data_IF_657063528129
#
_entry.id   IF_657063528129
#
_cell.length_a   1.000
_cell.length_b   1.000
_cell.length_c   1.000
_cell.angle_alpha   90.00
_cell.angle_beta   90.00
_cell.angle_gamma   90.00
#
_symmetry.space_group_name_H-M   'P 1'
#
loop_
_entity.id
_entity.type
_entity.pdbx_description
1 polymer ?
#
# COMPACT_ATOMS: atom_id res chain seq x y z
N UNK A 1 28.51 -26.23 33.97
CA UNK A 1 28.36 -24.67 33.59
C UNK A 1 29.41 -24.43 32.15
N UNK A 2 28.44 -24.03 31.04
CA UNK A 2 28.38 -23.88 29.90
C UNK A 2 28.95 -22.72 29.85
N UNK A 3 30.17 -22.87 29.14
CA UNK A 3 31.15 -21.52 28.90
C UNK A 3 30.32 -20.94 27.21
N UNK A 4 29.53 -19.83 27.09
CA UNK A 4 29.02 -19.24 26.34
C UNK A 4 30.32 -18.05 25.10
N UNK A 5 30.45 -18.81 24.25
CA UNK A 5 31.50 -18.15 23.41
C UNK A 5 31.32 -16.61 23.55
N UNK A 6 31.50 -15.52 23.60
CA UNK A 6 31.11 -14.04 22.79
C UNK A 6 31.66 -13.99 21.47
N UNK A 7 32.49 -14.90 20.83
CA UNK A 7 32.42 -14.89 19.32
C UNK A 7 31.40 -15.66 18.30
N UNK A 8 30.16 -15.55 18.45
CA UNK A 8 29.09 -15.64 17.91
C UNK A 8 27.90 -14.03 17.62
N UNK A 9 29.05 -13.24 18.03
CA UNK A 9 28.34 -11.74 17.94
C UNK A 9 28.99 -11.19 16.27
N UNK A 10 29.63 -11.97 15.50
CA UNK A 10 30.21 -11.41 14.51
C UNK A 10 29.25 -11.55 13.14
N UNK A 11 29.09 -10.01 12.53
CA UNK A 11 28.39 -9.76 11.32
C UNK A 11 26.78 -10.01 11.46
N UNK A 12 26.38 -9.28 12.11
CA UNK A 12 25.18 -8.56 12.06
C UNK A 12 25.60 -7.07 11.07
N UNK A 13 26.20 -7.81 9.93
CA UNK A 13 26.39 -6.88 8.53
C UNK A 13 25.33 -6.02 8.21
N UNK A 14 25.43 -4.63 8.77
CA UNK A 14 24.48 -3.64 8.44
C UNK A 14 24.22 -3.59 6.83
N UNK A 15 24.20 -4.20 6.41
CA UNK A 15 24.08 -3.93 4.92
C UNK A 15 22.66 -2.80 4.93
N UNK A 16 23.26 -1.75 4.22
CA UNK A 16 22.42 -0.98 4.03
C UNK A 16 21.41 -0.98 2.81
N UNK A 17 20.26 -1.36 3.46
CA UNK A 17 19.06 -1.17 2.07
C UNK A 17 19.16 -0.93 1.20
N UNK A 18 19.84 -1.59 -0.22
CA UNK A 18 19.80 -1.30 -1.45
C UNK A 18 18.55 -0.55 -2.02
N UNK A 19 19.02 0.60 -3.03
CA UNK A 19 17.69 1.12 -3.44
C UNK A 19 16.74 -0.21 -3.99
N UNK A 20 17.30 -1.84 -4.71
CA UNK A 20 16.49 -2.47 -5.70
C UNK A 20 15.65 -3.14 -4.06
N UNK A 21 15.68 -3.02 -2.62
CA UNK A 21 15.44 -4.26 -1.80
C UNK A 21 14.14 -2.89 -1.86
N UNK A 22 13.47 -1.38 -1.94
CA UNK A 22 12.96 -0.59 -1.41
C UNK A 22 12.07 -0.68 -2.49
N UNK A 23 12.78 -0.26 -3.36
CA UNK A 23 11.74 -0.81 -5.06
C UNK A 23 11.18 -2.34 -5.34
N UNK A 24 11.57 -3.47 -4.55
CA UNK A 24 10.62 -4.30 -5.05
C UNK A 24 9.29 -4.56 -4.05
N UNK A 25 9.72 -3.41 -2.64
CA UNK A 25 8.67 -4.05 -1.53
C UNK A 25 7.81 -3.03 -2.14
N UNK A 26 7.89 -1.91 -2.49
CA UNK A 26 6.42 -1.11 -3.11
C UNK A 26 6.10 -1.56 -4.43
N UNK A 27 6.62 -2.19 -5.36
CA UNK A 27 6.26 -3.08 -6.52
C UNK A 27 4.97 -4.15 -5.50
N UNK A 28 5.28 -5.09 -4.75
CA UNK A 28 4.64 -6.18 -3.55
C UNK A 28 3.69 -5.09 -3.02
N UNK A 29 3.50 -4.54 -2.46
CA UNK A 29 2.59 -3.40 -2.15
C UNK A 29 1.75 -2.91 -2.70
N UNK A 30 1.99 -2.27 -3.54
CA UNK A 30 1.04 -1.62 -4.98
C UNK A 30 0.32 -2.64 -5.69
N UNK A 31 1.11 -3.80 -6.15
CA UNK A 31 0.60 -4.51 -7.59
C UNK A 31 -0.93 -5.29 -6.99
N UNK A 32 -0.97 -5.59 -5.64
CA UNK A 32 -1.99 -6.22 -5.56
C UNK A 32 -3.42 -5.06 -5.62
N UNK A 33 -3.38 -4.08 -5.58
CA UNK A 33 -4.48 -2.70 -5.66
C UNK A 33 -4.38 -2.41 -6.60
N UNK A 34 -3.18 -2.26 -7.40
CA UNK A 34 -3.76 -2.02 -8.67
C UNK A 34 -4.04 -3.13 -9.54
N UNK A 35 -4.13 -3.92 -9.66
CA UNK A 35 -4.55 -5.45 -10.26
C UNK A 35 -6.42 -5.43 -9.88
N UNK A 36 -6.22 -5.04 -8.45
CA UNK A 36 -8.11 -5.18 -8.29
C UNK A 36 -8.70 -3.49 -8.33
N UNK A 37 -7.63 -2.57 -8.98
CA UNK A 37 -8.55 -1.46 -9.54
C UNK A 37 -8.97 -1.87 -10.92
N UNK A 38 -7.32 -2.47 -11.22
CA UNK A 38 -8.14 -2.60 -13.18
C UNK A 38 -9.38 -3.69 -13.47
N UNK A 39 -9.47 -4.23 -12.44
CA UNK A 39 -10.39 -5.32 -12.47
C UNK A 39 -11.76 -5.16 -12.24
N UNK A 40 -11.93 -3.86 -11.30
CA UNK A 40 -13.10 -2.80 -11.14
C UNK A 40 -13.12 -1.91 -11.79
N UNK A 41 -12.65 -1.52 -12.52
CA UNK A 41 -12.56 -0.12 -13.70
C UNK A 41 -13.05 -0.84 -14.66
N UNK A 42 -12.68 -2.41 -15.18
CA UNK A 42 -13.36 -3.28 -15.81
C UNK A 42 -14.83 -3.35 -15.72
N UNK A 43 -15.01 -4.16 -14.65
CA UNK A 43 -16.20 -4.30 -14.67
C UNK A 43 -17.49 -3.42 -14.41
N UNK A 44 -16.98 -2.28 -13.73
CA UNK A 44 -17.52 -0.71 -13.81
C UNK A 44 -17.62 -0.16 -15.23
N UNK A 45 -17.01 -0.58 -15.72
CA UNK A 45 -17.13 0.20 -17.62
C UNK A 45 -18.13 -1.22 -18.29
N UNK A 46 -17.91 -2.29 -17.72
CA UNK A 46 -19.03 -3.25 -18.74
C UNK A 46 -20.35 -3.27 -18.02
N UNK A 47 -20.60 -2.26 -16.92
CA UNK A 47 -21.94 -2.33 -16.48
C UNK A 47 -22.51 -1.06 -16.49
N UNK A 48 -21.68 -0.03 -17.15
CA UNK A 48 -22.30 1.27 -17.58
C UNK A 48 -22.60 2.05 -16.74
N UNK A 49 -22.17 1.81 -15.11
CA UNK A 49 -22.60 2.88 -14.30
C UNK A 49 -21.41 3.43 -13.68
N UNK A 50 -21.30 5.03 -13.56
CA UNK A 50 -20.73 5.44 -13.19
C UNK A 50 -19.98 5.31 -11.71
N UNK A 51 -21.14 4.96 -11.11
CA UNK A 51 -21.03 4.52 -9.79
C UNK A 51 -20.25 3.79 -8.95
N UNK A 52 -20.07 2.99 -10.15
CA UNK A 52 -19.30 1.53 -9.78
C UNK A 52 -17.77 1.61 -10.55
N UNK A 53 -17.68 2.51 -10.96
CA UNK A 53 -16.00 2.64 -11.21
C UNK A 53 -15.40 3.90 -9.99
N UNK A 54 -16.18 4.14 -8.46
CA UNK A 54 -15.38 5.07 -7.20
C UNK A 54 -14.26 3.95 -6.68
N UNK A 55 -15.15 2.87 -6.59
CA UNK A 55 -13.77 1.67 -5.65
C UNK A 55 -12.94 1.25 -6.63
N UNK A 56 -12.74 0.91 -7.82
CA UNK A 56 -11.63 1.29 -8.50
C UNK A 56 -10.90 2.27 -8.52
N UNK A 57 -11.32 3.81 -8.59
CA UNK A 57 -10.28 4.94 -8.36
C UNK A 57 -9.98 4.38 -6.71
N UNK A 58 -10.71 4.29 -5.79
CA UNK A 58 -10.52 4.71 -4.64
C UNK A 58 -8.66 3.13 -4.20
N UNK A 59 -9.30 2.19 -4.98
CA UNK A 59 -7.90 0.98 -5.00
C UNK A 59 -6.79 1.52 -5.88
N UNK A 60 -6.72 2.52 -7.21
CA UNK A 60 -5.72 3.13 -7.54
C UNK A 60 -5.34 4.11 -6.29
N UNK A 61 -5.67 4.66 -5.56
CA UNK A 61 -5.12 6.05 -4.98
C UNK A 61 -4.24 4.68 -3.69
N UNK A 62 -4.88 3.76 -3.36
CA UNK A 62 -3.97 2.82 -2.54
C UNK A 62 -3.11 2.57 -3.17
N UNK A 63 -3.45 2.14 -4.35
CA UNK A 63 -2.16 1.33 -5.14
C UNK A 63 -0.87 2.39 -4.82
N UNK A 64 -1.18 3.78 -5.25
CA UNK A 64 -0.24 4.91 -5.19
C UNK A 64 0.33 5.53 -4.12
N UNK A 65 -0.28 4.98 -2.65
CA UNK A 65 0.16 5.08 -1.69
C UNK A 65 0.69 3.98 -1.24
N UNK A 66 0.51 2.37 -1.81
CA UNK A 66 1.21 1.42 -1.46
C UNK A 66 2.59 1.33 -2.17
N UNK A 67 2.59 2.16 -2.79
CA UNK A 67 4.10 2.89 -3.73
C UNK A 67 5.22 3.32 -3.44
N UNK A 68 4.26 4.73 -2.74
CA UNK A 68 4.75 5.91 -2.69
C UNK A 68 5.36 5.63 -0.95
N UNK A 69 4.52 5.38 -0.38
CA UNK A 69 5.01 4.89 1.11
C UNK A 69 4.66 3.47 1.34
N UNK A 70 5.79 2.58 1.00
CA UNK A 70 5.29 1.23 1.57
C UNK A 70 5.02 0.96 3.14
N UNK A 71 3.57 0.75 3.25
CA UNK A 71 2.97 -0.29 4.16
C UNK A 71 4.12 -1.13 4.65
N UNK A 72 4.57 -1.27 6.14
CA UNK A 72 6.12 -2.18 6.35
C UNK A 72 4.99 -3.59 6.31
N UNK A 73 4.86 -4.09 5.35
CA UNK A 73 5.25 -5.62 4.60
C UNK A 73 6.54 -6.01 4.87
N UNK A 74 6.44 -7.14 5.87
CA UNK A 74 7.77 -7.48 6.44
C UNK A 74 8.22 -8.58 4.79
N UNK A 75 9.71 -8.56 4.78
CA UNK A 75 10.03 -9.83 3.69
C UNK A 75 10.19 -10.49 4.16
N UNK A 76 8.97 -11.83 3.78
CA UNK A 76 8.01 -12.79 4.85
C UNK A 76 7.54 -12.26 5.85
N UNK A 77 6.77 -12.94 6.44
CA UNK A 77 5.77 -12.21 7.47
C UNK A 77 6.30 -12.45 9.08
N UNK A 78 7.68 -12.58 9.19
CA UNK A 78 8.58 -12.93 10.33
C UNK A 78 9.89 -11.28 10.59
N UNK A 79 9.71 -10.73 9.70
CA UNK A 79 10.70 -9.25 9.67
C UNK A 79 9.96 -8.25 10.18
N UNK A 80 10.64 -7.11 10.62
CA UNK A 80 10.06 -5.84 10.52
C UNK A 80 11.02 -5.44 9.44
N UNK A 81 10.86 -4.53 8.73
CA UNK A 81 11.26 -3.51 7.43
C UNK A 81 12.05 -2.57 8.02
N UNK A 82 13.31 -2.11 8.40
CA UNK A 82 13.65 -0.91 9.12
C UNK A 82 13.02 0.04 8.59
N UNK A 83 12.72 0.83 9.83
CA UNK A 83 11.66 2.12 9.19
C UNK A 83 11.84 3.37 8.16
N UNK A 84 10.88 2.63 7.32
CA UNK A 84 11.28 3.03 5.52
C UNK A 84 10.93 4.24 5.83
N UNK A 85 11.14 5.59 6.50
CA UNK A 85 11.18 6.94 6.68
C UNK A 85 11.78 7.52 5.38
N UNK A 86 13.39 7.04 5.03
CA UNK A 86 13.85 7.46 4.14
C UNK A 86 13.79 6.65 3.07
N UNK A 87 12.26 6.39 2.52
CA UNK A 87 11.91 5.09 1.38
C UNK A 87 10.34 6.17 0.88
N UNK A 88 10.03 6.84 1.84
CA UNK A 88 9.20 7.47 1.77
C UNK A 88 9.52 8.47 0.65
N UNK A 89 8.52 8.64 -0.29
CA UNK A 89 8.69 9.14 -1.56
C UNK A 89 7.42 10.49 -1.65
N UNK A 90 6.74 10.67 -0.48
CA UNK A 90 5.40 11.67 -0.26
C UNK A 90 5.72 11.51 1.69
N UNK A 91 5.07 13.30 1.84
CA UNK A 91 5.16 13.37 2.81
C UNK A 91 3.84 12.49 3.70
N UNK A 92 3.96 12.03 5.18
CA UNK A 92 2.88 11.64 5.74
C UNK A 92 1.59 12.73 5.67
N UNK A 93 1.55 13.86 5.79
CA UNK A 93 0.20 14.81 5.08
C UNK A 93 -0.75 13.85 4.03
N UNK A 94 0.65 14.13 2.87
CA UNK A 94 -0.53 13.58 1.52
C UNK A 94 -0.78 12.25 1.60
N UNK A 95 -0.47 11.27 2.25
CA UNK A 95 -0.53 10.41 2.84
C UNK A 95 -1.79 10.16 3.10
N UNK A 96 -2.00 10.89 3.92
CA UNK A 96 -3.46 11.13 4.85
C UNK A 96 -4.26 11.62 3.97
N UNK A 97 -3.74 12.67 3.14
CA UNK A 97 -5.03 13.24 2.12
C UNK A 97 -5.45 12.28 1.21
N UNK A 98 -4.92 11.25 0.59
CA UNK A 98 -5.11 10.27 0.02
C UNK A 98 -5.77 9.08 0.06
N UNK A 99 -5.54 8.94 1.48
CA UNK A 99 -6.44 8.15 2.49
C UNK A 99 -7.98 8.62 2.39
N UNK A 100 -7.81 9.77 2.74
CA UNK A 100 -9.71 10.51 2.70
C UNK A 100 -10.01 10.15 1.58
N UNK A 101 -9.43 10.84 0.40
CA UNK A 101 -10.05 10.85 -0.85
C UNK A 101 -10.04 9.07 -1.17
N UNK A 102 -9.61 8.08 -0.81
CA UNK A 102 -9.93 6.70 -1.13
C UNK A 102 -11.22 6.56 -0.40
N UNK A 103 -11.20 6.77 1.00
CA UNK A 103 -12.06 6.56 1.90
C UNK A 103 -13.45 7.63 1.47
N UNK A 104 -13.24 8.78 0.54
CA UNK A 104 -14.54 9.63 0.06
C UNK A 104 -15.11 9.15 -0.85
N UNK A 105 -14.38 8.06 -2.11
CA UNK A 105 -14.66 7.11 -3.14
C UNK A 105 -15.34 6.18 -2.59
N UNK A 106 -15.57 5.52 -1.65
CA UNK A 106 -16.65 4.59 -0.98
C UNK A 106 -17.68 4.74 -0.34
N UNK A 107 -17.50 6.22 -0.02
CA UNK A 107 -18.78 6.85 0.84
C UNK A 107 -19.54 7.69 -0.36
N UNK A 108 -18.97 8.35 -0.99
CA UNK A 108 -19.68 8.58 -1.87
C UNK A 108 -21.11 8.34 -2.77
N UNK A 109 -20.44 6.92 -3.19
CA UNK A 109 -21.34 6.12 -4.14
C UNK A 109 -22.83 5.72 -3.24
N UNK A 110 -22.31 5.16 -2.29
CA UNK A 110 -22.96 4.68 -1.01
C UNK A 110 -23.86 5.33 -0.95
N UNK A 111 -23.91 6.71 -0.13
CA UNK A 111 -24.76 8.07 -0.57
C UNK A 111 -25.74 8.73 -1.60
N UNK A 112 -24.66 8.51 -2.94
CA UNK A 112 -25.72 8.85 -3.84
C UNK A 112 -26.85 7.71 -4.17
N UNK A 113 -26.46 6.14 -3.84
CA UNK A 113 -27.50 5.34 -3.86
C UNK A 113 -28.86 5.04 -3.11
N UNK A 114 -28.38 5.70 -2.11
CA UNK A 114 -29.42 6.40 -0.85
C UNK A 114 -30.02 7.34 -1.42
N UNK A 115 -29.22 8.57 -1.96
CA UNK A 115 -30.37 9.68 -2.33
C UNK A 115 -31.31 9.35 -4.02
N UNK A 116 -30.50 8.56 -4.63
CA UNK A 116 -30.96 8.29 -5.92
C UNK A 116 -32.47 7.11 -5.84
N UNK A 117 -32.34 6.62 -4.58
CA UNK A 117 -33.61 5.48 -3.93
C UNK A 117 -34.99 6.54 -3.70
N UNK A 118 -34.48 7.55 -3.12
CA UNK A 118 -35.50 8.43 -2.55
C UNK A 118 -35.78 9.39 -3.26
#
# INVERSE_FOLDING_TARGET
MKTIDPTSQSAFTTQRPRFLHGLKHRLICSVPAAALSLILGYAGFTLGSAVDLFPALALSIAGVVAFTSPIILTEGWNKPFPPASHLALISVRTQRVLWYLAGSCFVLPALLRIVSKL
#
